data_IF_363497295657
#
_entry.id   IF_363497295657
#
_cell.length_a   1.000
_cell.length_b   1.000
_cell.length_c   1.000
_cell.angle_alpha   90.00
_cell.angle_beta   90.00
_cell.angle_gamma   90.00
#
_symmetry.space_group_name_H-M   'P 1'
#
loop_
_entity.id
_entity.type
_entity.pdbx_description
1 polymer ?
#
# COMPACT_ATOMS: atom_id res chain seq x y z
N UNK A 1 -4.27 29.76 10.25
CA UNK A 1 -4.21 29.24 8.84
C UNK A 1 -4.54 28.27 8.11
N UNK A 2 -6.03 27.84 7.71
CA UNK A 2 -6.54 27.10 7.40
C UNK A 2 -6.22 26.77 6.60
N UNK A 3 -6.34 25.04 7.39
CA UNK A 3 -5.53 24.36 6.90
C UNK A 3 -6.75 23.67 5.31
N UNK A 4 -6.46 23.92 4.32
CA UNK A 4 -7.25 23.99 3.11
C UNK A 4 -7.85 22.33 3.29
N UNK A 5 -8.80 21.94 3.79
CA UNK A 5 -9.62 20.45 3.95
C UNK A 5 -9.77 20.05 2.37
N UNK A 6 -8.85 19.97 1.44
CA UNK A 6 -8.75 19.21 0.01
C UNK A 6 -9.83 17.72 0.23
N UNK A 7 -10.95 16.99 0.08
CA UNK A 7 -11.26 15.92 0.22
C UNK A 7 -9.97 15.11 -0.76
N UNK A 8 -10.03 13.99 -0.07
CA UNK A 8 -9.17 13.01 -0.23
C UNK A 8 -9.61 12.32 -1.77
N UNK A 9 -9.25 13.40 -2.65
CA UNK A 9 -9.77 12.74 -4.38
C UNK A 9 -9.16 11.96 -5.11
N UNK A 10 -7.31 11.54 -4.43
CA UNK A 10 -6.61 10.59 -4.71
C UNK A 10 -7.17 9.00 -4.10
N UNK A 11 -8.05 8.57 -2.50
CA UNK A 11 -8.44 7.71 -2.17
C UNK A 11 -9.36 6.70 -3.04
N UNK A 12 -10.14 7.69 -3.49
CA UNK A 12 -11.36 6.32 -4.40
C UNK A 12 -10.94 6.38 -5.60
N UNK A 13 -9.61 7.34 -6.41
CA UNK A 13 -8.85 7.03 -7.45
C UNK A 13 -7.61 5.39 -6.92
N UNK A 14 -7.28 5.75 -5.93
CA UNK A 14 -6.93 4.40 -5.40
C UNK A 14 -7.63 3.34 -5.48
N UNK A 15 -8.62 3.28 -4.86
CA UNK A 15 -10.04 2.12 -4.91
C UNK A 15 -9.99 1.96 -5.85
N UNK A 16 -10.76 2.63 -7.36
CA UNK A 16 -10.45 1.93 -8.68
C UNK A 16 -9.40 1.81 -9.35
N UNK A 17 -8.91 2.03 -9.37
CA UNK A 17 -7.30 1.33 -9.60
C UNK A 17 -6.90 0.16 -9.12
N UNK A 18 -6.86 -0.02 -7.80
CA UNK A 18 -6.84 -1.19 -7.06
C UNK A 18 -7.91 -2.64 -7.83
N UNK A 19 -9.56 -1.97 -8.00
CA UNK A 19 -10.38 -2.79 -8.35
C UNK A 19 -9.86 -3.38 -9.79
N UNK A 20 -9.35 -2.36 -10.67
CA UNK A 20 -9.44 -2.59 -11.85
C UNK A 20 -7.91 -3.76 -12.02
N UNK A 21 -6.95 -3.51 -11.14
CA UNK A 21 -5.70 -4.49 -10.88
C UNK A 21 -6.30 -6.15 -10.72
N UNK A 22 -6.88 -5.64 -9.60
CA UNK A 22 -7.66 -7.10 -9.15
C UNK A 22 -8.50 -7.89 -10.39
N UNK A 23 -9.13 -7.20 -10.99
CA UNK A 23 -10.08 -7.94 -11.93
C UNK A 23 -9.02 -7.93 -13.45
N UNK A 24 -8.03 -7.65 -13.22
CA UNK A 24 -6.83 -8.21 -14.43
C UNK A 24 -6.16 -9.49 -14.23
N UNK A 25 -5.80 -9.69 -12.78
CA UNK A 25 -5.71 -10.73 -11.76
C UNK A 25 -6.02 -11.80 -12.06
N UNK A 26 -7.18 -11.92 -12.89
CA UNK A 26 -8.36 -13.03 -13.47
C UNK A 26 -7.41 -13.71 -14.42
N UNK A 27 -7.03 -12.82 -15.35
CA UNK A 27 -5.93 -13.36 -16.21
C UNK A 27 -4.44 -13.61 -16.29
N UNK A 28 -4.08 -14.27 -14.92
CA UNK A 28 -2.66 -13.73 -14.60
C UNK A 28 -2.20 -14.40 -15.45
N UNK A 29 -2.64 -15.70 -15.79
CA UNK A 29 -2.42 -16.87 -16.62
C UNK A 29 -1.22 -16.15 -17.91
N UNK A 30 -1.77 -15.36 -18.47
CA UNK A 30 -1.48 -14.42 -19.35
C UNK A 30 -0.70 -13.02 -19.09
N UNK A 31 0.82 -13.29 -19.55
CA UNK A 31 1.81 -12.43 -19.19
C UNK A 31 1.56 -10.80 -19.10
N UNK A 32 1.10 -10.44 -20.32
CA UNK A 32 0.74 -9.25 -20.57
C UNK A 32 -0.25 -8.88 -19.18
N UNK A 33 -1.43 -9.55 -19.06
CA UNK A 33 -2.00 -9.08 -18.18
C UNK A 33 -1.56 -8.71 -16.56
N UNK A 34 -0.71 -10.13 -16.05
CA UNK A 34 -0.08 -10.10 -15.13
C UNK A 34 1.01 -8.63 -14.68
N UNK A 35 1.54 -8.49 -15.95
CA UNK A 35 2.43 -7.57 -16.19
C UNK A 35 1.45 -5.38 -15.77
N UNK A 36 0.34 -5.74 -16.68
CA UNK A 36 -0.67 -4.83 -16.52
C UNK A 36 -1.26 -4.44 -15.30
N UNK A 37 -2.02 -5.59 -14.82
CA UNK A 37 -2.12 -5.34 -12.94
C UNK A 37 -1.36 -4.93 -12.05
N UNK A 38 0.33 -5.05 -12.38
CA UNK A 38 0.61 -4.82 -11.60
C UNK A 38 1.23 -2.77 -12.23
N UNK A 39 1.22 -2.66 -12.91
CA UNK A 39 1.01 -1.72 -13.22
C UNK A 39 -0.25 -0.68 -12.65
N UNK A 40 -1.28 -1.36 -12.74
CA UNK A 40 -2.01 -0.45 -12.10
C UNK A 40 -2.00 -0.55 -10.39
N UNK A 41 -1.51 -1.73 -10.30
CA UNK A 41 -1.24 -1.91 -8.58
C UNK A 41 -0.64 -0.39 -8.45
N UNK A 42 0.70 -1.08 -8.49
CA UNK A 42 1.44 0.29 -8.46
C UNK A 42 1.23 2.44 -8.20
N UNK A 43 0.04 1.97 -9.58
CA UNK A 43 0.16 3.45 -10.30
C UNK A 43 -1.08 4.04 -8.36
N UNK A 44 -2.06 2.35 -7.79
CA UNK A 44 -2.78 2.92 -6.80
C UNK A 44 -2.01 3.07 -5.84
N UNK A 45 -1.45 2.49 -5.71
CA UNK A 45 -0.23 2.80 -3.91
C UNK A 45 0.42 4.07 -4.29
N UNK A 46 0.73 4.44 -5.12
CA UNK A 46 1.27 6.27 -5.57
C UNK A 46 0.06 6.63 -5.37
N UNK A 47 -1.07 6.58 -5.60
CA UNK A 47 -2.37 7.40 -5.44
C UNK A 47 -2.69 7.62 -3.94
N UNK A 48 -2.41 6.63 -3.15
CA UNK A 48 -2.51 6.04 -1.94
C UNK A 48 -1.25 7.23 -0.91
N UNK A 49 -0.28 7.08 -1.17
CA UNK A 49 0.61 7.52 -0.56
C UNK A 49 0.55 9.24 -0.80
N UNK A 50 -0.06 9.55 -1.91
CA UNK A 50 0.14 10.84 -2.43
C UNK A 50 -1.50 11.45 -1.36
N UNK A 51 -2.29 10.74 -1.29
CA UNK A 51 -3.57 11.30 -0.46
C UNK A 51 -3.00 10.78 1.16
N UNK A 52 -2.03 10.17 1.79
CA UNK A 52 -1.40 10.21 3.21
C UNK A 52 -0.72 11.47 2.83
N UNK A 53 0.70 11.31 2.11
CA UNK A 53 0.89 12.65 2.66
C UNK A 53 0.85 13.85 2.03
N UNK A 54 -0.69 14.21 1.47
CA UNK A 54 -1.09 15.53 1.68
C UNK A 54 -2.15 15.92 3.14
N UNK A 55 -2.27 14.77 3.91
CA UNK A 55 -2.67 14.96 5.60
C UNK A 55 -1.52 14.60 6.65
N UNK A 56 -0.07 14.52 6.06
CA UNK A 56 0.75 14.48 6.89
C UNK A 56 1.37 15.75 7.12
N UNK A 57 1.41 16.53 8.27
CA UNK A 57 2.41 17.56 8.76
C UNK A 57 3.78 17.24 9.10
N UNK A 58 4.72 16.97 8.25
CA UNK A 58 6.09 17.06 8.39
C UNK A 58 6.46 17.84 9.48
N UNK A 59 6.13 18.82 10.18
CA UNK A 59 6.68 19.33 10.52
C UNK A 59 6.57 19.29 11.86
N UNK A 60 5.82 18.23 12.15
CA UNK A 60 5.46 18.25 14.04
C UNK A 60 6.47 17.27 14.21
N UNK A 61 7.10 16.40 13.05
CA UNK A 61 7.75 15.12 13.52
C UNK A 61 9.29 15.24 13.38
N UNK A 62 9.96 15.11 14.72
CA UNK A 62 11.43 15.51 15.04
C UNK A 62 12.34 14.77 13.99
N UNK A 63 13.23 15.45 13.92
CA UNK A 63 14.25 15.07 12.81
C UNK A 63 14.88 13.25 13.33
N UNK A 64 15.29 13.54 14.38
CA UNK A 64 15.84 12.30 14.72
C UNK A 64 14.83 11.07 14.57
N UNK A 65 13.27 11.22 14.82
CA UNK A 65 12.10 9.94 13.99
C UNK A 65 12.26 10.05 12.72
N UNK A 66 12.24 11.26 11.85
CA UNK A 66 12.05 10.89 10.66
C UNK A 66 13.32 10.40 10.01
N UNK A 67 14.71 10.34 10.65
CA UNK A 67 15.50 9.55 10.14
C UNK A 67 15.63 8.01 10.48
N UNK A 68 15.38 7.75 11.96
CA UNK A 68 14.76 6.48 12.00
C UNK A 68 13.80 5.96 11.32
N UNK A 69 13.01 6.78 10.69
CA UNK A 69 12.01 6.46 9.36
C UNK A 69 12.57 6.22 8.32
N UNK A 70 13.66 6.72 7.93
CA UNK A 70 14.49 7.29 6.44
C UNK A 70 15.19 6.12 6.59
N UNK A 71 15.82 5.29 7.90
CA UNK A 71 16.67 4.45 8.03
C UNK A 71 16.36 2.53 7.88
N UNK A 72 15.08 2.92 8.37
CA UNK A 72 14.38 1.41 7.98
C UNK A 72 13.57 1.66 7.08
N UNK A 73 13.36 2.25 6.33
CA UNK A 73 12.92 2.34 4.85
C UNK A 73 13.47 1.49 4.42
N UNK A 74 15.52 2.19 4.18
CA UNK A 74 16.20 1.97 3.71
C UNK A 74 16.70 0.76 3.15
N UNK A 75 16.30 -0.03 4.47
CA UNK A 75 16.96 -1.30 5.15
C UNK A 75 16.04 -2.69 5.04
N UNK A 76 14.90 -1.95 5.19
CA UNK A 76 13.59 -3.06 4.80
C UNK A 76 13.30 -2.83 2.97
N UNK A 77 13.47 -1.74 2.02
CA UNK A 77 14.05 -1.47 0.93
C UNK A 77 14.76 -2.71 0.53
N UNK A 78 16.01 -2.35 0.98
CA UNK A 78 17.54 -3.37 0.62
C UNK A 78 17.00 -4.73 0.60
N UNK A 79 16.45 -5.10 2.24
CA UNK A 79 16.04 -6.92 2.54
C UNK A 79 15.11 -7.13 1.28
N UNK A 80 14.00 -5.87 1.08
CA UNK A 80 13.24 -6.71 -0.35
C UNK A 80 13.68 -6.81 -1.66
N UNK A 81 14.51 -5.81 -1.78
CA UNK A 81 15.27 -6.41 -3.45
C UNK A 81 16.05 -7.24 -3.03
N UNK A 82 17.29 -7.74 -1.97
CA UNK A 82 17.58 -9.14 -1.76
C UNK A 82 16.62 -10.22 -2.21
N UNK A 83 14.97 -10.28 -1.17
CA UNK A 83 14.74 -11.20 -1.52
C UNK A 83 14.14 -11.55 -3.32
N UNK A 84 13.73 -10.31 -3.91
CA UNK A 84 13.16 -10.14 -4.97
C UNK A 84 14.16 -10.89 -6.03
N UNK A 85 15.49 -10.59 -5.56
CA UNK A 85 16.48 -11.26 -6.29
C UNK A 85 16.45 -13.09 -6.27
N UNK A 86 16.59 -13.21 -5.18
CA UNK A 86 16.06 -14.80 -5.21
C UNK A 86 14.91 -15.58 -5.96
N UNK A 87 13.73 -14.62 -5.69
CA UNK A 87 12.72 -14.64 -7.23
C UNK A 87 12.88 -14.70 -7.95
N UNK A 88 13.96 -14.08 -8.29
CA UNK A 88 14.67 -13.64 -9.88
C UNK A 88 14.14 -15.01 -11.46
N UNK A 89 14.55 -16.28 -10.79
CA UNK A 89 14.04 -17.57 -11.50
C UNK A 89 12.66 -17.65 -11.91
N UNK A 90 11.48 -17.00 -10.89
CA UNK A 90 10.36 -17.09 -10.94
C UNK A 90 9.87 -16.61 -11.73
N UNK A 91 10.28 -15.24 -12.21
CA UNK A 91 9.66 -14.18 -12.93
C UNK A 91 9.88 -14.30 -14.54
N UNK A 92 8.83 -13.86 -15.52
CA UNK A 92 8.94 -14.16 -16.98
C UNK A 92 10.00 -13.57 -17.59
N UNK A 93 9.93 -12.21 -17.02
CA UNK A 93 10.66 -11.43 -17.45
C UNK A 93 11.37 -10.44 -16.73
N UNK A 94 12.72 -9.45 -17.15
CA UNK A 94 13.43 -8.68 -16.83
C UNK A 94 12.61 -7.16 -15.71
N UNK A 95 11.61 -7.08 -17.00
CA UNK A 95 10.71 -6.04 -16.80
C UNK A 95 9.75 -6.35 -15.50
N UNK A 96 8.99 -7.67 -15.53
CA UNK A 96 8.51 -8.13 -14.32
C UNK A 96 8.60 -7.85 -13.11
N UNK A 97 10.34 -8.11 -13.06
CA UNK A 97 11.04 -7.88 -11.56
C UNK A 97 11.06 -6.42 -11.00
N UNK A 98 11.46 -5.80 -12.01
CA UNK A 98 11.41 -4.49 -11.77
C UNK A 98 10.37 -3.94 -10.95
N UNK A 99 8.94 -4.31 -12.06
CA UNK A 99 8.00 -3.55 -11.36
C UNK A 99 7.32 -4.08 -9.98
N UNK A 100 7.65 -5.40 -9.71
CA UNK A 100 7.83 -6.02 -8.60
C UNK A 100 8.58 -5.55 -7.40
N UNK A 101 9.69 -4.79 -8.20
CA UNK A 101 10.97 -3.98 -6.96
C UNK A 101 10.03 -2.32 -6.95
N UNK A 102 9.86 -2.30 -7.64
CA UNK A 102 8.80 -0.77 -7.64
C UNK A 102 8.18 -0.97 -6.89
N UNK A 103 6.78 -1.99 -6.97
CA UNK A 103 5.53 -1.85 -6.56
C UNK A 103 5.98 -2.00 -4.58
N UNK A 104 6.92 -3.22 -4.27
CA UNK A 104 7.57 -3.07 -3.31
C UNK A 104 7.95 -2.03 -2.17
N UNK A 105 8.83 -1.43 -2.89
CA UNK A 105 9.39 -0.06 -2.43
C UNK A 105 8.28 0.83 -2.00
N UNK A 106 7.21 1.04 -3.24
CA UNK A 106 6.23 2.24 -2.89
C UNK A 106 5.33 1.80 -1.37
N UNK A 107 5.31 0.19 -1.52
CA UNK A 107 3.91 -0.10 -0.47
C UNK A 107 4.76 -0.10 1.14
N UNK A 108 6.08 -0.10 0.95
CA UNK A 108 6.70 -0.33 2.19
C UNK A 108 6.91 1.81 2.77
N UNK A 109 7.24 2.51 1.27
CA UNK A 109 7.17 3.78 1.60
C UNK A 109 6.09 4.26 2.31
N UNK A 110 4.91 3.65 1.46
CA UNK A 110 3.02 3.82 2.25
C UNK A 110 2.89 3.36 3.61
N UNK A 111 3.54 2.27 4.09
CA UNK A 111 3.68 1.90 5.54
C UNK A 111 4.23 3.18 6.40
N UNK A 112 5.66 3.36 6.60
CA UNK A 112 6.52 4.18 6.71
C UNK A 112 5.37 5.69 6.84
N UNK A 113 4.97 5.87 5.38
CA UNK A 113 4.63 7.30 5.82
C UNK A 113 2.85 6.90 6.46
N UNK A 114 2.23 5.90 6.77
CA UNK A 114 1.03 6.12 7.82
C UNK A 114 1.36 5.82 9.16
N UNK A 115 2.80 5.31 9.21
CA UNK A 115 3.20 4.63 10.39
C UNK A 115 3.88 6.89 11.11
N UNK A 116 4.47 7.47 10.18
CA UNK A 116 4.41 8.63 10.49
C UNK A 116 2.90 9.57 10.76
N UNK A 117 2.25 9.47 9.89
CA UNK A 117 0.59 9.98 10.06
C UNK A 117 -0.04 9.32 11.05
N UNK A 118 0.17 8.84 11.78
CA UNK A 118 -0.29 7.54 13.23
C UNK A 118 0.31 8.49 14.19
N UNK A 119 1.46 8.58 13.83
CA UNK A 119 2.36 9.28 14.99
C UNK A 119 1.75 10.75 15.38
N UNK A 120 1.50 11.53 14.29
CA UNK A 120 1.27 12.79 14.20
C UNK A 120 -0.31 13.22 14.96
N UNK A 121 -1.38 11.76 14.45
CA UNK A 121 -2.69 12.14 15.10
C UNK A 121 -3.34 11.13 16.06
N UNK A 122 -2.41 10.14 16.40
CA UNK A 122 -2.59 9.15 17.72
C UNK A 122 -4.02 8.91 17.94
N UNK A 123 -4.65 8.52 16.91
CA UNK A 123 -6.36 8.49 17.06
C UNK A 123 -6.60 7.17 16.28
N UNK A 124 -7.71 6.85 16.48
CA UNK A 124 -8.40 5.45 16.25
C UNK A 124 -8.24 5.45 14.85
N UNK A 125 -8.43 6.19 14.18
CA UNK A 125 -8.59 6.53 12.20
C UNK A 125 -7.12 6.08 11.92
N UNK A 126 -6.56 6.79 12.52
CA UNK A 126 -4.89 6.74 11.94
C UNK A 126 -4.73 5.29 12.36
N UNK A 127 -4.64 4.89 13.49
CA UNK A 127 -4.38 3.40 13.58
C UNK A 127 -5.18 2.30 12.64
N UNK A 128 -6.55 2.48 12.02
CA UNK A 128 -7.24 1.98 11.16
C UNK A 128 -6.73 1.98 9.67
N UNK A 129 -5.88 3.49 9.64
CA UNK A 129 -5.27 3.51 7.98
C UNK A 129 -4.19 2.65 8.33
N UNK A 130 -3.06 2.60 8.81
CA UNK A 130 -1.96 2.05 9.34
C UNK A 130 -2.37 0.88 9.46
N UNK A 131 -3.13 0.00 9.70
CA UNK A 131 -3.69 -1.68 9.81
C UNK A 131 -3.90 -2.20 8.68
N UNK A 132 -4.82 -1.00 7.90
CA UNK A 132 -4.92 -1.40 6.50
C UNK A 132 -3.81 -1.17 5.55
N UNK A 133 -2.74 -0.53 5.91
CA UNK A 133 -1.62 -0.74 5.02
C UNK A 133 -0.47 -1.63 5.58
N UNK A 134 -0.67 -2.22 6.46
CA UNK A 134 0.12 -3.49 6.86
C UNK A 134 -0.48 -4.63 6.36
N UNK A 135 -1.93 -4.51 6.60
CA UNK A 135 -2.79 -5.87 6.26
C UNK A 135 -2.51 -5.56 4.19
N UNK A 136 -2.44 -4.73 3.45
CA UNK A 136 -2.11 -4.69 2.34
C UNK A 136 -0.74 -4.93 2.11
N UNK A 137 0.35 -4.75 2.50
CA UNK A 137 1.67 -5.43 2.84
C UNK A 137 1.99 -6.58 2.60
N UNK A 138 1.24 -7.08 4.15
CA UNK A 138 1.68 -8.99 4.14
C UNK A 138 0.56 -9.48 2.97
N UNK A 139 -0.34 -8.82 2.08
CA UNK A 139 -1.55 -9.50 1.09
C UNK A 139 -0.35 -10.05 0.03
N UNK A 140 0.55 -8.47 -0.06
CA UNK A 140 1.64 -8.87 -1.49
C UNK A 140 2.72 -9.44 -1.32
N UNK A 141 3.25 -10.08 0.00
CA UNK A 141 4.00 -10.88 0.42
C UNK A 141 3.17 -12.25 0.29
N UNK A 142 2.05 -12.42 0.45
CA UNK A 142 1.13 -13.33 0.79
C UNK A 142 0.86 -14.31 -0.93
N UNK A 143 0.80 -12.78 -1.80
CA UNK A 143 0.42 -13.14 -3.14
C UNK A 143 1.50 -13.69 -3.83
N UNK A 144 2.87 -13.22 -3.40
CA UNK A 144 4.01 -13.39 -4.18
C UNK A 144 3.89 -15.07 -3.69
N UNK A 145 4.17 -15.12 -2.96
CA UNK A 145 4.50 -16.81 -2.02
C UNK A 145 3.58 -17.95 -2.70
N UNK A 146 2.15 -17.25 -2.98
CA UNK A 146 0.83 -18.34 -3.62
C UNK A 146 1.45 -18.27 -4.76
N UNK A 147 2.01 -17.31 -5.57
CA UNK A 147 2.06 -17.25 -7.29
C UNK A 147 3.42 -17.69 -8.35
N UNK A 148 4.03 -17.75 -6.63
CA UNK A 148 5.51 -18.21 -7.52
C UNK A 148 5.98 -19.79 -6.79
N UNK A 149 4.59 -20.43 -6.02
CA UNK A 149 4.52 -21.58 -5.54
C UNK A 149 5.33 -22.15 -4.43
N UNK A 150 5.97 -21.26 -3.97
CA UNK A 150 6.98 -21.29 -2.90
C UNK A 150 6.56 -22.14 -1.77
N UNK A 151 5.90 -22.23 -0.99
CA UNK A 151 5.22 -22.55 -0.03
C UNK A 151 3.77 -22.60 0.24
N UNK A 152 3.10 -23.72 0.61
CA UNK A 152 1.71 -24.03 0.82
C UNK A 152 0.87 -22.70 -0.17
N UNK A 153 0.87 -22.28 -1.47
CA UNK A 153 0.97 -21.60 -2.26
C UNK A 153 -0.85 -21.23 -2.05
N UNK A 154 -1.21 -22.98 -2.52
CA UNK A 154 -2.91 -22.31 -1.93
C UNK A 154 -3.24 -21.62 -0.85
N UNK A 155 -2.64 -21.94 0.62
CA UNK A 155 -3.25 -21.05 1.82
C UNK A 155 -2.49 -19.62 1.55
N UNK A 156 -1.72 -19.54 1.03
CA UNK A 156 -0.78 -18.11 0.86
C UNK A 156 -1.82 -17.35 -0.12
N UNK A 157 -2.51 -17.65 -1.07
CA UNK A 157 -3.69 -17.34 -1.96
C UNK A 157 -4.63 -16.74 -1.02
N UNK A 158 -5.33 -18.05 -0.37
CA UNK A 158 -6.26 -17.48 0.47
C UNK A 158 -6.15 -16.32 1.50
N UNK A 159 -5.09 -16.70 2.16
CA UNK A 159 -4.52 -15.68 3.40
C UNK A 159 -4.35 -13.99 2.49
N UNK A 160 -3.94 -13.87 1.12
CA UNK A 160 -3.60 -12.87 0.53
C UNK A 160 -5.08 -11.73 0.33
N UNK A 161 -6.03 -12.52 -0.21
CA UNK A 161 -7.47 -11.85 -0.32
C UNK A 161 -8.12 -11.94 0.91
N UNK A 162 -7.66 -12.67 1.62
CA UNK A 162 -7.95 -12.16 3.14
C UNK A 162 -8.47 -10.85 3.76
N UNK A 163 -6.35 -10.64 3.58
CA UNK A 163 -5.50 -9.94 4.23
C UNK A 163 -5.95 -8.55 2.92
N UNK A 164 -6.00 -8.24 1.46
CA UNK A 164 -6.60 -7.30 1.10
C UNK A 164 -8.17 -6.91 1.18
N UNK A 165 -8.92 -8.01 1.20
CA UNK A 165 -10.31 -7.76 1.83
C UNK A 165 -10.24 -6.98 3.01
N UNK A 166 -9.52 -7.08 4.28
CA UNK A 166 -9.13 -6.11 5.62
C UNK A 166 -9.01 -5.02 5.48
N UNK A 167 -7.94 -4.90 4.73
CA UNK A 167 -7.36 -3.83 4.00
C UNK A 167 -8.31 -3.12 3.28
N UNK A 168 -8.81 -3.35 2.50
CA UNK A 168 -10.18 -2.14 1.57
C UNK A 168 -11.21 -1.91 2.41
N UNK A 169 -11.43 -3.10 3.77
CA UNK A 169 -12.65 -2.40 4.58
C UNK A 169 -12.16 -1.69 5.74
N UNK A 170 -10.92 -1.58 5.82
CA UNK A 170 -10.45 -0.13 7.25
C UNK A 170 -10.38 1.14 6.36
N UNK A 171 -9.82 0.61 4.77
CA UNK A 171 -9.55 1.98 3.86
C UNK A 171 -11.40 2.66 3.78
N UNK A 172 -12.47 1.94 3.79
CA UNK A 172 -13.83 2.24 3.83
C UNK A 172 -14.04 3.14 5.27
N UNK A 173 -13.76 1.90 6.08
CA UNK A 173 -14.05 3.09 7.73
C UNK A 173 -13.19 4.11 7.47
N UNK A 174 -11.77 4.89 7.32
CA UNK A 174 -11.24 5.26 7.35
C UNK A 174 -11.85 6.97 6.67
N UNK A 175 -12.40 6.05 5.33
CA UNK A 175 -12.84 7.19 4.49
C UNK A 175 -14.42 8.06 5.25
N UNK A 176 -15.12 6.61 5.51
CA UNK A 176 -16.61 7.27 6.36
C UNK A 176 -16.20 8.53 7.56
N UNK A 177 -15.14 8.21 8.49
CA UNK A 177 -14.94 8.81 9.04
C UNK A 177 -14.79 10.58 8.95
N UNK A 178 -13.51 10.54 7.73
CA UNK A 178 -12.71 11.34 7.53
C UNK A 178 -13.85 12.37 7.04
N UNK A 179 -14.75 11.75 6.11
CA UNK A 179 -16.27 12.48 5.81
C UNK A 179 -17.16 12.52 6.36
N UNK A 180 -17.41 12.18 7.51
CA UNK A 180 -17.84 12.64 8.97
C UNK A 180 -17.59 13.89 9.45
N UNK A 181 -16.09 13.96 9.61
CA UNK A 181 -15.39 15.13 10.42
C UNK A 181 -15.67 16.30 9.63
N UNK A 182 -15.44 16.26 7.78
CA UNK A 182 -15.43 17.58 7.39
C UNK A 182 -16.85 18.03 7.65
N UNK A 183 -18.23 17.14 7.11
CA UNK A 183 -19.15 17.40 7.25
C UNK A 183 -20.02 18.44 8.90
N UNK A 184 -18.87 17.80 10.20
CA UNK A 184 -19.39 18.25 11.36
C UNK A 184 -18.35 19.65 11.24
N UNK A 185 -17.46 19.63 11.00
CA UNK A 185 -16.82 21.18 10.48
C UNK A 185 -17.61 22.23 9.77
N UNK A 186 -18.67 22.17 9.14
CA UNK A 186 -19.35 22.88 8.56
C UNK A 186 -20.22 23.39 8.92
N UNK A 187 -20.66 23.11 9.92
CA UNK A 187 -22.06 23.63 10.74
C UNK A 187 -21.86 24.53 12.44
#
# INVERSE_FOLDING_TARGET
>A
MXIKEEKPVFLPLYLLLSAVASFLTIGFEIAFLADLSXVFNALAYVFFAIAVYQQTDFXKVSXVLLAVFVLLLTINGYLCYEFSLVLEPYFNSQFTLWLVNIQTFIIISLLFLTLVYNYIHSNTYSWTLTLAVLAMFFSEVFRGIGYYDIIFPTVAVYLARILLLFSAFNIAVFLMEVSKKSKKDLF
#
